data_IF_545201173150
#
_entry.id   IF_545201173150
#
_cell.length_a   1.000
_cell.length_b   1.000
_cell.length_c   1.000
_cell.angle_alpha   90.00
_cell.angle_beta   90.00
_cell.angle_gamma   90.00
#
_symmetry.space_group_name_H-M   'P 1'
#
loop_
_entity.id
_entity.type
_entity.pdbx_description
1 polymer ?
#
# COMPACT_ATOMS: atom_id res chain seq x y z
N UNK A 1 80.56 -40.29 60.64
CA UNK A 1 79.36 -40.54 62.00
C UNK A 1 78.41 -39.33 60.77
N UNK A 2 77.36 -40.35 60.31
CA UNK A 2 76.12 -39.49 60.25
C UNK A 2 76.09 -38.46 58.92
N UNK A 3 75.71 -39.03 57.83
CA UNK A 3 75.77 -38.07 56.50
C UNK A 3 73.97 -38.16 56.52
N UNK A 4 73.23 -36.69 56.28
CA UNK A 4 72.35 -36.84 56.00
C UNK A 4 71.48 -36.03 54.67
N UNK A 5 71.29 -37.19 54.03
CA UNK A 5 70.75 -36.57 52.39
C UNK A 5 69.67 -35.97 52.89
N UNK A 6 69.91 -34.91 51.53
CA UNK A 6 68.12 -33.93 51.61
C UNK A 6 68.07 -34.39 49.84
N UNK A 7 67.06 -35.11 50.21
CA UNK A 7 65.90 -35.45 48.88
C UNK A 7 64.66 -34.15 48.49
N UNK A 8 65.48 -33.37 47.50
CA UNK A 8 64.32 -32.67 46.91
C UNK A 8 63.56 -32.90 46.19
N UNK A 9 62.14 -33.12 46.14
CA UNK A 9 61.10 -33.16 45.55
C UNK A 9 61.09 -31.78 44.58
N UNK A 10 61.18 -32.04 43.46
CA UNK A 10 60.57 -31.32 42.33
C UNK A 10 59.31 -31.99 41.93
N UNK A 11 58.47 -30.63 42.39
CA UNK A 11 57.25 -30.67 41.88
C UNK A 11 56.93 -30.07 40.32
N UNK A 12 56.63 -30.66 39.60
CA UNK A 12 56.77 -30.43 38.48
C UNK A 12 54.68 -29.68 38.41
N UNK A 13 54.91 -28.46 38.49
CA UNK A 13 53.29 -27.49 37.85
C UNK A 13 52.66 -27.67 36.55
N UNK A 14 52.32 -28.36 36.24
CA UNK A 14 51.14 -28.62 34.89
C UNK A 14 50.21 -27.63 34.95
N UNK A 15 50.68 -26.74 35.16
CA UNK A 15 49.73 -25.15 34.51
C UNK A 15 49.09 -25.65 33.35
N UNK A 16 47.29 -26.08 33.40
CA UNK A 16 46.94 -26.29 31.85
C UNK A 16 46.33 -24.87 31.76
N UNK A 17 47.63 -24.75 30.58
CA UNK A 17 47.06 -23.62 29.34
C UNK A 17 45.65 -23.56 28.84
N UNK A 18 44.43 -22.95 29.74
CA UNK A 18 43.21 -22.76 29.30
C UNK A 18 43.70 -21.70 27.83
N UNK A 19 43.65 -22.24 26.65
CA UNK A 19 43.66 -21.10 25.28
C UNK A 19 42.06 -20.99 25.53
N UNK A 20 41.69 -20.02 26.15
CA UNK A 20 40.52 -19.02 25.76
C UNK A 20 40.28 -18.95 24.11
N UNK A 21 39.77 -19.62 23.63
CA UNK A 21 39.53 -19.48 22.04
C UNK A 21 38.26 -18.54 22.26
N UNK A 22 38.51 -17.00 21.85
CA UNK A 22 37.27 -15.87 22.67
C UNK A 22 36.68 -16.49 20.40
N UNK A 23 35.62 -17.06 20.70
CA UNK A 23 34.87 -17.15 19.55
C UNK A 23 34.43 -15.38 19.78
N UNK A 24 34.87 -14.17 18.74
CA UNK A 24 35.17 -13.55 18.45
C UNK A 24 32.68 -13.55 18.10
N UNK A 25 32.03 -13.18 18.89
CA UNK A 25 30.78 -13.69 18.83
C UNK A 25 30.47 -12.18 17.63
N UNK A 26 29.85 -12.50 16.47
CA UNK A 26 30.14 -11.02 15.84
C UNK A 26 28.71 -10.11 16.54
N UNK A 27 29.37 -9.05 16.58
CA UNK A 27 28.08 -8.25 17.68
C UNK A 27 26.81 -7.62 16.92
N UNK A 28 27.01 -7.39 15.34
CA UNK A 28 26.25 -6.81 14.70
C UNK A 28 24.91 -8.12 14.09
N UNK A 29 24.50 -7.30 13.21
CA UNK A 29 23.40 -8.16 12.56
C UNK A 29 23.92 -8.83 10.99
N UNK A 30 23.03 -9.81 10.77
CA UNK A 30 23.43 -10.78 9.15
C UNK A 30 22.20 -11.10 9.11
N UNK A 31 22.07 -10.47 7.57
CA UNK A 31 20.49 -11.27 6.72
C UNK A 31 21.09 -11.61 5.26
N UNK A 32 20.85 -12.57 5.82
CA UNK A 32 21.38 -13.75 4.86
C UNK A 32 20.16 -14.39 4.27
N UNK A 33 20.14 -15.09 2.95
CA UNK A 33 19.35 -15.00 1.95
C UNK A 33 19.36 -16.65 0.68
N UNK A 34 18.65 -16.47 0.42
CA UNK A 34 18.42 -17.71 -0.68
C UNK A 34 17.08 -17.20 -1.97
N UNK A 35 17.74 -16.45 -3.20
CA UNK A 35 16.61 -16.17 -3.92
C UNK A 35 16.79 -16.61 -5.52
N UNK A 36 16.24 -17.64 -5.63
CA UNK A 36 16.67 -18.84 -6.90
C UNK A 36 16.13 -17.98 -7.93
N UNK A 37 16.94 -17.78 -9.23
CA UNK A 37 16.57 -16.93 -9.67
C UNK A 37 17.45 -15.58 -10.46
N UNK A 38 18.43 -15.58 -9.08
CA UNK A 38 19.20 -14.15 -8.66
C UNK A 38 20.89 -14.81 -8.51
N UNK A 39 20.97 -15.86 -9.41
CA UNK A 39 22.51 -16.18 -9.25
C UNK A 39 23.52 -15.21 -10.40
N UNK A 40 24.42 -14.84 -9.41
CA UNK A 40 25.45 -13.75 -9.47
C UNK A 40 24.97 -12.66 -10.07
N UNK A 41 23.37 -11.88 -9.73
CA UNK A 41 23.10 -10.70 -9.31
C UNK A 41 23.03 -9.98 -8.09
N UNK A 42 23.62 -9.16 -8.72
CA UNK A 42 23.33 -7.79 -7.08
C UNK A 42 22.66 -7.78 -6.35
N UNK A 43 22.21 -7.91 -5.12
CA UNK A 43 21.41 -8.08 -4.17
C UNK A 43 21.52 -6.58 -3.49
N UNK A 44 20.74 -5.83 -3.48
CA UNK A 44 21.35 -4.30 -2.82
C UNK A 44 19.89 -4.20 -1.69
N UNK A 45 20.04 -3.57 -0.04
CA UNK A 45 19.45 -2.98 0.66
C UNK A 45 19.48 -1.92 0.63
N UNK A 46 18.33 -0.72 0.64
CA UNK A 46 18.00 0.38 0.58
C UNK A 46 17.22 0.59 1.82
N UNK A 47 17.38 1.81 2.91
CA UNK A 47 16.65 2.20 3.59
C UNK A 47 15.83 3.24 3.04
N UNK A 48 14.16 2.66 3.21
CA UNK A 48 13.85 3.37 2.49
C UNK A 48 13.04 5.06 3.28
N UNK A 49 12.74 5.80 2.36
CA UNK A 49 12.68 7.03 2.58
C UNK A 49 10.88 6.86 1.43
N UNK A 50 10.40 8.20 1.88
CA UNK A 50 8.68 8.84 1.15
C UNK A 50 9.38 9.81 0.33
N UNK A 51 10.39 10.86 0.92
CA UNK A 51 10.37 12.25 0.50
C UNK A 51 11.73 12.30 -0.51
N UNK A 52 12.34 11.11 -0.35
CA UNK A 52 14.19 10.87 -1.05
C UNK A 52 14.00 9.66 -1.99
N UNK A 53 14.61 9.68 -3.23
CA UNK A 53 15.50 8.54 -3.21
C UNK A 53 15.92 7.47 -2.05
N UNK A 54 15.36 6.29 -2.33
CA UNK A 54 16.23 4.96 -1.13
C UNK A 54 17.39 5.07 -1.07
N UNK A 55 17.98 5.13 0.33
CA UNK A 55 19.24 5.34 0.29
C UNK A 55 19.89 3.89 0.39
N UNK A 56 21.14 3.72 -0.37
CA UNK A 56 21.33 2.46 -0.66
C UNK A 56 22.54 1.91 0.84
N UNK A 57 22.31 1.19 1.56
CA UNK A 57 22.71 0.35 2.83
C UNK A 57 24.03 -0.26 2.55
N UNK A 58 23.16 -1.18 1.83
CA UNK A 58 24.43 -2.48 1.65
C UNK A 58 24.38 -3.20 0.58
N UNK A 59 25.31 -3.57 -0.57
CA UNK A 59 24.85 -4.34 -2.01
C UNK A 59 25.71 -5.59 -1.22
N UNK A 60 25.50 -6.69 -2.30
CA UNK A 60 26.33 -8.15 -2.10
C UNK A 60 26.13 -9.08 -3.47
N UNK A 61 26.82 -9.46 -4.08
CA UNK A 61 26.86 -10.39 -5.04
C UNK A 61 26.10 -11.42 -4.64
N UNK A 62 25.23 -11.86 -5.01
CA UNK A 62 24.56 -13.51 -4.90
C UNK A 62 25.63 -14.28 -5.46
N UNK A 63 25.79 -15.58 -4.77
CA UNK A 63 26.43 -16.56 -5.30
C UNK A 63 25.56 -17.62 -6.84
N UNK A 64 26.37 -18.49 -6.97
CA UNK A 64 26.09 -19.36 -7.76
C UNK A 64 24.52 -20.05 -7.67
N UNK A 65 24.32 -20.39 -6.57
CA UNK A 65 22.85 -20.71 -6.08
C UNK A 65 21.98 -19.64 -5.48
N UNK A 66 21.97 -18.31 -5.78
CA UNK A 66 21.32 -17.65 -5.85
C UNK A 66 21.25 -17.45 -3.58
N UNK A 67 22.19 -17.36 -3.30
CA UNK A 67 23.13 -17.33 -1.65
C UNK A 67 23.42 -16.37 -1.73
N UNK A 68 23.08 -14.67 -0.74
CA UNK A 68 23.71 -14.00 -0.43
C UNK A 68 23.63 -13.83 1.28
N UNK A 69 24.85 -12.34 2.05
CA UNK A 69 24.68 -12.49 2.95
C UNK A 69 25.45 -10.97 3.25
N UNK A 70 24.52 -10.03 3.68
CA UNK A 70 24.26 -8.98 4.14
C UNK A 70 25.00 -8.75 5.97
N UNK A 71 26.43 -8.22 5.74
CA UNK A 71 26.54 -8.12 7.31
C UNK A 71 26.83 -6.17 7.67
N UNK A 72 26.15 -6.31 9.03
CA UNK A 72 25.99 -4.98 10.06
C UNK A 72 26.61 -5.29 11.32
N UNK A 73 27.73 -4.56 11.19
CA UNK A 73 29.04 -4.93 12.37
C UNK A 73 28.53 -4.36 13.42
N UNK A 74 27.60 -3.13 12.94
CA UNK A 74 27.19 -1.92 14.53
C UNK A 74 25.83 -2.40 14.86
N UNK A 75 25.23 -3.22 14.00
CA UNK A 75 23.63 -3.50 14.13
C UNK A 75 22.62 -2.84 12.90
N UNK A 76 21.43 -3.88 12.40
CA UNK A 76 20.91 -2.87 11.75
C UNK A 76 20.21 -1.85 12.73
N UNK A 77 19.68 -0.47 11.84
CA UNK A 77 18.90 0.46 12.34
C UNK A 77 17.32 0.22 12.56
N UNK A 78 16.82 0.46 13.21
CA UNK A 78 15.30 0.65 13.26
C UNK A 78 14.74 1.29 12.31
N UNK A 79 13.76 0.53 11.27
CA UNK A 79 13.60 1.16 10.06
C UNK A 79 12.64 0.11 9.07
N UNK A 80 12.72 0.55 7.63
CA UNK A 80 11.84 -0.21 6.91
C UNK A 80 13.12 0.01 5.48
N UNK A 81 13.32 -1.10 5.24
CA UNK A 81 14.82 -1.59 3.47
C UNK A 81 13.39 -2.10 2.87
N UNK A 82 13.97 -2.33 1.99
CA UNK A 82 13.80 -3.04 0.67
C UNK A 82 14.80 -3.45 -0.06
N UNK A 83 14.86 -5.05 0.00
CA UNK A 83 15.58 -5.64 -0.59
C UNK A 83 15.66 -5.51 -2.08
N UNK A 84 16.37 -5.24 -3.11
CA UNK A 84 16.02 -5.64 -4.35
C UNK A 84 16.99 -5.84 -5.23
N UNK A 85 16.92 -7.21 -6.33
CA UNK A 85 17.20 -7.58 -6.75
C UNK A 85 16.98 -7.32 -8.83
N UNK A 86 17.74 -7.01 -9.39
CA UNK A 86 17.03 -6.18 -10.44
C UNK A 86 15.95 -5.63 -10.25
N UNK A 87 14.73 -6.03 -11.17
CA UNK A 87 13.36 -5.31 -10.93
C UNK A 87 12.67 -5.61 -10.07
N UNK A 88 12.93 -6.74 -9.31
CA UNK A 88 11.81 -7.27 -8.28
C UNK A 88 12.67 -6.75 -7.08
N UNK A 89 11.62 -7.09 -6.02
CA UNK A 89 11.57 -6.22 -4.57
C UNK A 89 11.15 -6.64 -3.29
N UNK A 90 11.53 -6.79 -2.20
CA UNK A 90 11.09 -7.72 -0.88
C UNK A 90 11.30 -6.35 0.14
N UNK A 91 10.00 -6.12 0.80
CA UNK A 91 10.44 -4.77 1.86
C UNK A 91 10.41 -5.79 3.07
N UNK A 92 11.15 -5.19 4.13
CA UNK A 92 12.05 -5.71 5.39
C UNK A 92 11.74 -4.30 6.40
N UNK A 93 10.80 -5.11 7.88
CA UNK A 93 10.60 -3.97 8.79
C UNK A 93 11.62 -4.28 10.02
N UNK A 94 12.15 -3.79 10.09
CA UNK A 94 13.83 -4.30 11.58
C UNK A 94 13.45 -3.13 12.43
N UNK A 95 13.54 -3.48 13.38
CA UNK A 95 13.23 -3.00 15.26
C UNK A 95 14.37 -2.46 15.56
N UNK A 96 16.10 -3.30 14.87
CA UNK A 96 17.33 -2.74 15.43
C UNK A 96 17.79 -3.73 16.64
N UNK A 97 17.04 -4.88 17.04
CA UNK A 97 17.26 -5.69 17.70
C UNK A 97 17.90 -6.97 17.38
N UNK A 98 17.74 -7.05 15.62
CA UNK A 98 17.83 -8.35 14.72
C UNK A 98 19.65 -8.76 15.08
N UNK A 99 19.77 -9.81 14.85
CA UNK A 99 21.21 -10.58 15.04
C UNK A 99 20.97 -11.41 13.70
N UNK A 100 19.96 -11.65 13.51
CA UNK A 100 20.12 -12.87 12.39
C UNK A 100 18.48 -12.59 11.95
N UNK A 101 18.59 -12.14 10.48
CA UNK A 101 17.53 -12.41 9.57
C UNK A 101 18.05 -12.99 8.35
N UNK A 102 16.87 -14.35 8.17
CA UNK A 102 16.98 -14.98 7.40
C UNK A 102 15.71 -14.95 5.83
N UNK A 103 16.10 -15.01 4.83
CA UNK A 103 15.24 -14.27 3.93
C UNK A 103 15.15 -15.39 2.55
N UNK A 104 14.26 -16.01 2.12
CA UNK A 104 13.76 -17.36 1.27
C UNK A 104 12.23 -16.70 0.32
N UNK A 105 13.08 -16.72 -0.79
CA UNK A 105 12.17 -16.71 -1.76
C UNK A 105 12.54 -16.65 -3.23
N UNK A 106 11.74 -17.13 -4.15
CA UNK A 106 11.93 -16.70 -5.96
C UNK A 106 11.99 -15.77 -6.51
N UNK A 107 13.10 -14.71 -7.08
CA UNK A 107 13.27 -13.93 -7.54
C UNK A 107 11.95 -13.50 -8.33
N UNK A 108 11.07 -14.09 -9.22
CA UNK A 108 9.84 -13.63 -10.08
C UNK A 108 9.06 -13.45 -9.21
N UNK A 109 8.87 -13.89 -8.09
CA UNK A 109 7.62 -13.55 -6.53
C UNK A 109 7.66 -12.75 -5.88
N UNK A 110 9.58 -11.79 -5.38
CA UNK A 110 9.50 -10.74 -4.90
C UNK A 110 8.35 -9.62 -4.41
N UNK A 111 8.01 -9.24 -5.67
CA UNK A 111 7.17 -7.96 -5.59
C UNK A 111 5.71 -8.54 -5.31
N UNK A 112 5.38 -9.90 -5.81
CA UNK A 112 4.06 -10.39 -5.38
C UNK A 112 3.92 -11.09 -3.45
N UNK A 113 5.01 -10.56 -3.23
CA UNK A 113 4.71 -10.85 -1.82
C UNK A 113 5.31 -12.97 -1.25
N UNK A 114 5.85 -12.91 -2.69
CA UNK A 114 5.87 -14.87 -2.30
C UNK A 114 7.15 -14.87 -1.93
N UNK A 115 7.56 -14.58 -0.84
CA UNK A 115 8.67 -14.93 0.23
C UNK A 115 8.75 -15.19 1.29
N UNK A 116 9.45 -14.95 2.45
CA UNK A 116 9.35 -15.92 3.77
C UNK A 116 11.08 -14.82 4.23
N UNK A 117 10.41 -14.39 5.71
CA UNK A 117 11.51 -13.64 6.38
C UNK A 117 11.37 -14.65 7.70
N UNK A 118 12.49 -14.55 8.43
CA UNK A 118 12.24 -14.68 9.87
C UNK A 118 13.60 -14.24 10.34
N UNK A 119 13.66 -14.21 12.06
CA UNK A 119 14.09 -13.69 12.65
C UNK A 119 13.91 -11.87 12.91
N UNK A 120 13.11 -11.83 11.97
CA UNK A 120 12.87 -10.04 12.68
C UNK A 120 11.33 -10.22 12.44
N UNK A 121 10.36 -9.92 13.87
CA UNK A 121 9.23 -10.27 14.35
C UNK A 121 8.24 -8.91 13.27
N UNK A 122 9.03 -7.84 13.20
CA UNK A 122 7.92 -7.03 12.64
C UNK A 122 7.67 -7.09 10.88
N UNK A 123 8.66 -7.97 10.22
CA UNK A 123 8.77 -8.42 9.31
C UNK A 123 7.79 -9.33 9.11
N UNK A 124 7.87 -10.54 9.39
CA UNK A 124 6.86 -11.63 9.99
C UNK A 124 5.33 -11.39 10.07
N UNK A 125 5.08 -10.37 11.10
CA UNK A 125 4.34 -9.89 11.14
C UNK A 125 3.12 -9.04 9.80
N UNK A 126 4.31 -8.52 8.97
CA UNK A 126 3.67 -7.47 7.93
C UNK A 126 3.53 -8.56 6.86
N UNK A 127 4.42 -9.40 6.61
CA UNK A 127 4.26 -10.91 5.81
C UNK A 127 2.58 -10.99 5.99
N UNK A 128 2.40 -11.61 6.89
CA UNK A 128 1.28 -12.97 7.43
C UNK A 128 0.52 -11.94 7.18
N UNK A 129 -0.03 -10.75 7.44
CA UNK A 129 -1.04 -9.89 7.65
C UNK A 129 -1.32 -9.74 6.08
N UNK A 130 0.06 -9.18 5.56
CA UNK A 130 -0.30 -8.86 3.75
C UNK A 130 -0.82 -10.47 3.01
N UNK A 131 -0.10 -11.36 3.46
CA UNK A 131 -1.09 -12.85 2.49
C UNK A 131 -2.27 -13.29 3.14
N UNK A 132 -2.61 -12.94 4.32
CA UNK A 132 -4.13 -13.14 4.62
C UNK A 132 -5.10 -12.11 4.22
N UNK A 133 -4.58 -11.04 3.59
CA UNK A 133 -5.24 -10.11 2.71
C UNK A 133 -5.30 -10.71 1.52
N UNK A 134 -4.22 -11.11 0.70
CA UNK A 134 -4.40 -11.09 -0.47
C UNK A 134 -5.05 -12.95 -1.02
N UNK A 135 -4.54 -13.57 0.30
CA UNK A 135 -5.39 -15.11 0.58
C UNK A 135 -6.60 -14.86 0.38
N UNK A 136 -7.00 -13.68 0.52
CA UNK A 136 -8.78 -13.41 0.73
C UNK A 136 -9.51 -13.87 2.14
N UNK A 137 -8.51 -13.90 3.25
CA UNK A 137 -8.98 -14.61 4.57
C UNK A 137 -9.15 -13.29 5.41
N UNK A 138 -9.02 -12.10 5.25
CA UNK A 138 -9.03 -10.72 5.90
C UNK A 138 -9.63 -9.96 4.70
N UNK A 139 -11.18 -8.83 4.89
CA UNK A 139 -11.63 -8.20 4.27
C UNK A 139 -10.78 -6.74 4.27
N UNK A 140 -10.98 -5.72 3.60
CA UNK A 140 -10.54 -4.77 3.53
C UNK A 140 -11.03 -4.07 5.01
N UNK A 141 -12.25 -4.03 5.53
CA UNK A 141 -12.66 -3.41 7.08
C UNK A 141 -11.86 -3.80 7.58
N UNK A 142 -11.75 -4.99 8.02
CA UNK A 142 -10.48 -5.69 9.03
C UNK A 142 -9.60 -5.71 8.99
N UNK A 143 -9.05 -4.87 7.47
CA UNK A 143 -7.29 -4.98 7.31
C UNK A 143 -7.25 -3.84 7.85
N UNK A 144 -8.30 -2.58 7.40
CA UNK A 144 -8.35 -1.38 8.15
C UNK A 144 -8.04 -0.99 9.47
N UNK A 145 -8.96 -1.90 9.94
CA UNK A 145 -8.61 -1.98 11.33
C UNK A 145 -7.41 -2.30 12.17
N UNK A 146 -7.57 -3.66 11.52
CA UNK A 146 -5.90 -4.12 11.64
C UNK A 146 -4.63 -3.19 11.87
N UNK A 147 -4.73 -2.43 10.53
CA UNK A 147 -3.39 -1.28 9.78
C UNK A 147 -3.43 -0.12 11.25
N UNK A 148 -4.44 0.44 11.60
CA UNK A 148 -4.31 1.56 12.58
C UNK A 148 -4.10 0.75 13.79
N UNK A 149 -4.56 -0.65 14.38
CA UNK A 149 -4.60 -0.91 15.71
C UNK A 149 -3.06 -1.61 15.97
N UNK A 150 -2.34 -2.19 14.87
CA UNK A 150 -1.10 -3.21 15.04
C UNK A 150 -0.53 -2.79 16.32
N UNK A 151 -0.06 -3.75 17.14
CA UNK A 151 1.25 -3.39 18.36
C UNK A 151 1.79 -2.20 17.79
N UNK A 152 2.89 -2.49 16.78
CA UNK A 152 4.16 -1.82 15.86
C UNK A 152 3.63 -0.89 14.90
N UNK A 153 3.77 0.38 15.04
CA UNK A 153 3.13 1.35 13.87
C UNK A 153 4.10 1.33 12.85
N UNK A 154 5.66 0.63 12.89
CA UNK A 154 6.20 0.49 11.54
C UNK A 154 5.18 -0.40 10.66
N UNK A 155 4.73 -1.38 11.15
CA UNK A 155 4.36 -2.73 10.21
C UNK A 155 2.75 -1.48 9.90
N UNK A 156 1.83 -0.89 10.60
CA UNK A 156 1.18 -0.44 10.18
C UNK A 156 1.32 0.48 9.28
N UNK A 157 2.10 1.04 9.19
CA UNK A 157 2.54 2.29 7.81
C UNK A 157 2.70 1.36 7.18
N UNK A 158 3.51 0.56 6.61
CA UNK A 158 4.01 0.04 5.94
C UNK A 158 2.65 -0.97 5.09
N UNK A 159 1.69 -1.10 5.78
CA UNK A 159 0.41 -1.64 5.34
C UNK A 159 -0.48 -0.57 4.48
N UNK A 160 -0.20 0.65 5.00
CA UNK A 160 -1.05 1.69 4.83
C UNK A 160 -0.83 1.91 3.54
N UNK A 161 0.74 2.42 3.49
CA UNK A 161 1.68 2.67 1.92
C UNK A 161 1.49 1.17 0.87
N UNK A 162 1.96 0.46 1.52
CA UNK A 162 1.86 -0.59 0.10
C UNK A 162 0.51 -0.93 -0.06
N UNK A 163 -0.67 -1.00 0.30
CA UNK A 163 -2.14 -1.80 -0.01
C UNK A 163 -3.10 -0.45 0.09
N UNK A 164 -2.89 0.23 0.98
CA UNK A 164 -4.07 1.52 0.61
C UNK A 164 -3.58 3.15 0.15
N UNK A 165 -2.02 3.28 -0.32
CA UNK A 165 -1.72 4.16 -1.05
C UNK A 165 -2.17 5.17 -0.01
N UNK A 166 -1.87 6.31 -0.40
CA UNK A 166 -2.15 7.97 -0.28
C UNK A 166 -3.43 8.52 -0.82
N UNK A 167 -4.14 7.54 -1.19
CA UNK A 167 -5.50 8.14 -1.37
C UNK A 167 -6.65 8.68 -0.29
N UNK A 168 -7.54 9.96 -0.93
CA UNK A 168 -8.17 10.68 -0.24
C UNK A 168 -9.09 10.13 0.98
N UNK A 169 -9.52 8.48 0.54
CA UNK A 169 -10.37 7.69 1.03
C UNK A 169 -10.05 7.18 2.38
N UNK A 170 -8.78 7.14 2.30
CA UNK A 170 -7.89 5.84 3.31
C UNK A 170 -6.79 7.52 4.20
N UNK A 171 -7.14 8.69 4.19
CA UNK A 171 -6.90 9.77 5.07
C UNK A 171 -6.28 9.73 6.42
N UNK A 172 -7.73 9.22 6.42
CA UNK A 172 -8.28 9.05 8.19
C UNK A 172 -6.94 7.92 8.76
N UNK A 173 -6.98 6.63 7.94
CA UNK A 173 -6.26 5.56 8.24
C UNK A 173 -4.84 5.89 8.44
N UNK A 174 -4.18 6.63 7.45
CA UNK A 174 -2.92 7.17 7.22
C UNK A 174 -2.92 8.14 8.63
N UNK A 175 -3.49 9.00 8.72
CA UNK A 175 -3.23 10.08 10.16
C UNK A 175 -3.29 9.53 11.43
N UNK A 176 -4.28 7.95 11.44
CA UNK A 176 -3.99 7.52 12.89
C UNK A 176 -2.86 6.66 13.06
N UNK A 177 -2.46 6.13 11.81
CA UNK A 177 -1.10 5.17 11.71
C UNK A 177 0.07 5.99 12.00
N UNK A 178 -0.28 7.95 11.53
CA UNK A 178 1.17 8.57 11.81
C UNK A 178 0.93 9.08 13.15
N UNK A 179 0.05 9.06 13.50
CA UNK A 179 -0.19 9.61 15.64
C UNK A 179 0.66 8.73 16.38
N UNK A 180 0.53 7.34 16.01
CA UNK A 180 1.36 6.35 16.38
C UNK A 180 2.75 6.17 16.20
N UNK A 181 3.36 6.57 15.16
CA UNK A 181 4.65 6.93 14.61
C UNK A 181 4.98 7.77 15.95
N UNK A 182 4.43 8.96 15.31
CA UNK A 182 4.78 9.94 16.46
C UNK A 182 4.87 10.01 17.86
N UNK A 183 3.90 9.26 18.03
CA UNK A 183 4.26 8.85 19.26
C UNK A 183 5.22 8.06 20.11
N UNK A 184 5.36 6.91 19.06
CA UNK A 184 6.20 5.40 19.48
C UNK A 184 7.93 5.68 18.87
N UNK A 185 7.80 6.54 17.54
CA UNK A 185 9.10 6.91 17.15
C UNK A 185 8.92 8.36 16.58
N UNK A 186 9.43 9.41 17.68
CA UNK A 186 8.95 10.44 17.39
C UNK A 186 10.38 11.42 16.43
N UNK A 187 11.39 10.56 16.66
CA UNK A 187 12.79 10.80 16.04
C UNK A 187 13.05 10.07 14.65
N UNK A 188 12.39 9.07 14.51
CA UNK A 188 12.90 8.53 13.23
C UNK A 188 12.70 9.52 11.76
N UNK A 189 13.06 9.06 11.01
CA UNK A 189 13.04 10.48 9.44
C UNK A 189 11.97 9.64 8.97
N UNK A 190 11.81 8.63 8.88
CA UNK A 190 10.49 8.29 8.43
C UNK A 190 9.25 8.63 9.05
N UNK A 191 8.92 8.89 9.96
CA UNK A 191 8.01 9.44 11.09
C UNK A 191 7.60 10.96 10.19
N UNK A 192 8.85 11.70 10.45
CA UNK A 192 8.49 12.81 9.81
C UNK A 192 8.48 13.05 8.67
N UNK A 193 8.57 12.52 7.73
CA UNK A 193 8.90 12.51 6.42
C UNK A 193 7.12 12.39 6.28
N UNK A 194 6.34 11.52 6.86
CA UNK A 194 4.92 10.73 6.97
C UNK A 194 3.94 11.68 7.33
N UNK A 195 4.32 12.48 8.08
CA UNK A 195 3.80 13.39 9.65
C UNK A 195 3.23 14.69 7.91
N UNK A 196 4.74 14.99 7.43
CA UNK A 196 4.94 16.10 6.21
C UNK A 196 4.25 15.98 5.15
N UNK A 197 4.55 14.76 4.86
CA UNK A 197 2.94 14.58 3.51
C UNK A 197 2.00 14.28 3.81
N UNK A 198 1.06 13.96 5.09
CA UNK A 198 0.00 14.34 5.34
C UNK A 198 -0.42 15.08 5.71
N UNK A 199 0.38 16.31 6.23
CA UNK A 199 -0.02 18.13 5.66
C UNK A 199 -0.37 18.42 4.88
N UNK A 200 0.43 18.18 3.47
CA UNK A 200 0.28 18.25 2.39
C UNK A 200 -0.63 18.28 1.43
N UNK A 201 -0.96 16.90 1.85
CA UNK A 201 -2.20 16.22 1.89
C UNK A 201 -3.73 16.78 1.91
N UNK A 202 -3.54 17.15 3.07
CA UNK A 202 -4.65 17.87 3.76
C UNK A 202 -5.00 19.00 3.18
N UNK A 203 -3.76 20.31 3.33
CA UNK A 203 -3.48 21.54 2.96
C UNK A 203 -4.13 21.46 1.03
N UNK A 204 -3.91 20.51 0.01
CA UNK A 204 -3.83 20.15 -0.97
C UNK A 204 -5.39 19.59 -1.10
N UNK A 205 -6.34 19.13 -0.48
CA UNK A 205 -7.37 18.76 -0.13
C UNK A 205 -8.30 19.77 -0.04
N UNK A 206 -8.06 20.75 1.25
CA UNK A 206 -8.52 21.76 1.82
C UNK A 206 -8.71 22.96 0.50
N UNK A 207 -7.78 23.07 -0.01
CA UNK A 207 -7.16 23.69 -1.40
C UNK A 207 -8.64 23.32 -2.41
N UNK A 208 -9.02 22.28 -2.43
CA UNK A 208 -9.69 22.25 -3.74
C UNK A 208 -11.11 21.93 -3.39
N UNK A 209 -11.01 21.84 -1.82
CA UNK A 209 -12.53 21.70 -1.28
C UNK A 209 -12.59 23.35 -1.09
N UNK A 210 -11.90 24.16 -0.89
CA UNK A 210 -12.46 25.59 -0.99
C UNK A 210 -12.51 26.27 -2.19
N UNK A 211 -12.28 25.33 -3.69
CA UNK A 211 -12.44 25.95 -4.63
C UNK A 211 -14.19 24.79 -5.19
N UNK A 212 -14.60 24.22 -4.27
CA UNK A 212 -15.75 23.63 -4.89
C UNK A 212 -17.19 24.42 -4.24
N UNK A 213 -17.86 24.15 -5.17
CA UNK A 213 -18.99 25.47 -5.17
C UNK A 213 -20.29 24.67 -4.52
N UNK A 214 -20.00 23.58 -4.19
CA UNK A 214 -20.68 22.29 -3.16
C UNK A 214 -20.06 21.73 -2.18
N UNK A 215 -20.41 21.24 -1.01
CA UNK A 215 -19.24 20.96 0.13
C UNK A 215 -20.26 20.11 0.70
N UNK A 216 -19.72 19.14 1.54
CA UNK A 216 -20.45 18.35 1.93
C UNK A 216 -21.37 18.73 3.54
N UNK A 217 -22.46 17.88 3.37
CA UNK A 217 -23.53 18.75 4.32
C UNK A 217 -24.52 20.06 4.41
N UNK A 218 -24.20 20.64 2.68
CA UNK A 218 -25.16 21.38 1.57
C UNK A 218 -25.93 20.91 0.80
N UNK A 219 -27.06 21.48 1.03
CA UNK A 219 -28.12 20.72 0.30
C UNK A 219 -27.82 21.00 -1.73
N UNK A 220 -27.52 19.60 -2.09
CA UNK A 220 -27.29 19.42 -3.90
C UNK A 220 -28.18 20.85 -4.94
N UNK A 221 -27.29 21.17 -5.68
CA UNK A 221 -28.12 21.99 -6.25
C UNK A 221 -29.40 21.01 -6.94
N UNK A 222 -30.35 21.62 -7.94
CA UNK A 222 -31.09 21.28 -8.61
C UNK A 222 -30.43 20.21 -10.10
N UNK A 223 -30.51 19.41 -10.34
CA UNK A 223 -30.40 18.84 -11.49
C UNK A 223 -31.51 18.57 -12.26
N UNK A 224 -31.83 18.94 -13.25
CA UNK A 224 -32.54 18.86 -14.21
C UNK A 224 -32.60 18.19 -15.34
N UNK A 225 -32.80 17.18 -16.22
CA UNK A 225 -32.04 16.68 -17.10
C UNK A 225 -33.01 15.59 -18.05
N UNK A 226 -33.57 15.42 -19.40
CA UNK A 226 -34.35 14.80 -19.99
C UNK A 226 -33.51 13.27 -19.75
N UNK A 227 -34.57 12.36 -19.29
CA UNK A 227 -34.53 10.97 -19.50
C UNK A 227 -33.96 10.43 -20.90
N UNK A 228 -33.51 9.13 -21.03
CA UNK A 228 -33.91 8.90 -22.64
C UNK A 228 -34.85 8.78 -23.58
N UNK A 229 -36.04 8.72 -22.54
CA UNK A 229 -37.74 9.09 -22.67
C UNK A 229 -37.48 10.53 -23.86
N UNK A 230 -36.87 11.23 -23.21
CA UNK A 230 -37.55 13.00 -23.09
C UNK A 230 -38.14 13.20 -22.15
N UNK A 231 -38.12 12.55 -21.56
CA UNK A 231 -39.24 13.29 -19.98
C UNK A 231 -38.16 13.44 -19.45
N UNK A 232 -38.63 14.92 -18.36
CA UNK A 232 -37.01 15.58 -17.91
C UNK A 232 -37.69 15.04 -16.60
N UNK A 233 -36.49 14.82 -15.65
CA UNK A 233 -35.89 14.12 -14.39
C UNK A 233 -35.16 15.61 -13.44
N UNK A 234 -35.58 15.12 -12.27
CA UNK A 234 -35.29 16.28 -11.48
C UNK A 234 -34.53 15.52 -10.10
N UNK A 235 -33.55 16.18 -9.54
CA UNK A 235 -33.05 15.41 -8.23
C UNK A 235 -34.00 15.88 -7.63
N UNK A 236 -34.88 16.84 -7.34
CA UNK A 236 -35.62 17.25 -6.20
C UNK A 236 -36.92 16.23 -6.27
N UNK A 237 -37.02 15.20 -7.37
CA UNK A 237 -38.12 14.21 -7.26
C UNK A 237 -37.74 13.00 -6.35
N UNK A 238 -36.60 13.36 -5.81
CA UNK A 238 -36.19 12.00 -4.89
C UNK A 238 -36.07 12.22 -3.65
N UNK A 239 -36.63 13.17 -2.84
CA UNK A 239 -36.55 13.96 -1.86
C UNK A 239 -37.20 12.57 -0.96
N UNK A 240 -37.00 12.29 0.41
CA UNK A 240 -36.90 11.18 1.20
C UNK A 240 -36.41 10.10 1.20
N UNK A 241 -35.32 9.77 -0.21
CA UNK A 241 -34.82 8.90 -0.19
C UNK A 241 -33.21 9.01 0.03
N UNK A 242 -32.30 8.16 0.35
CA UNK A 242 -31.01 7.92 0.08
C UNK A 242 -30.61 7.96 -1.78
N UNK A 243 -30.04 8.86 -2.44
CA UNK A 243 -29.66 8.68 -3.78
C UNK A 243 -28.34 9.10 -3.91
N UNK A 244 -27.56 8.09 -4.97
CA UNK A 244 -26.73 7.92 -5.36
C UNK A 244 -27.19 8.98 -6.64
N UNK A 245 -26.34 9.99 -6.57
CA UNK A 245 -25.47 10.45 -8.02
C UNK A 245 -24.57 10.03 -8.70
N UNK A 246 -24.72 9.41 -9.81
CA UNK A 246 -23.97 8.67 -10.71
C UNK A 246 -23.24 9.68 -11.76
N UNK A 247 -22.26 9.91 -12.31
CA UNK A 247 -21.59 10.69 -13.55
C UNK A 247 -21.05 9.92 -13.92
N UNK A 248 -21.38 9.63 -15.59
CA UNK A 248 -20.60 8.19 -16.25
C UNK A 248 -20.91 8.52 -17.49
N UNK A 249 -20.00 7.61 -18.39
CA UNK A 249 -21.01 7.93 -19.81
C UNK A 249 -20.81 6.16 -20.31
N UNK A 250 -21.08 6.17 -21.66
CA UNK A 250 -21.19 4.91 -22.46
C UNK A 250 -19.45 4.55 -23.13
N UNK A 251 -18.45 5.76 -22.67
CA UNK A 251 -17.06 5.21 -23.52
C UNK A 251 -16.25 5.07 -22.06
N UNK A 252 -16.62 5.85 -20.71
CA UNK A 252 -15.86 5.49 -19.43
C UNK A 252 -15.68 4.12 -19.47
N UNK A 253 -14.79 3.44 -19.74
CA UNK A 253 -14.15 2.20 -19.40
C UNK A 253 -14.57 1.55 -17.41
N UNK A 254 -13.77 2.82 -16.88
CA UNK A 254 -14.04 2.66 -15.13
C UNK A 254 -15.12 2.58 -14.79
N UNK A 255 -16.21 3.50 -15.14
CA UNK A 255 -17.64 4.25 -15.27
C UNK A 255 -18.14 2.02 -15.30
N UNK A 256 -17.76 2.06 -16.65
CA UNK A 256 -18.64 0.58 -17.06
C UNK A 256 -18.11 -0.91 -16.17
N UNK A 257 -16.79 -0.70 -15.78
CA UNK A 257 -16.89 -1.18 -14.47
C UNK A 257 -16.94 -1.67 -12.99
N UNK A 258 -17.51 -0.19 -12.92
CA UNK A 258 -18.25 -0.41 -11.37
C UNK A 258 -19.81 -0.02 -11.71
N UNK A 259 -20.50 -0.28 -13.03
CA UNK A 259 -22.38 -0.23 -13.14
C UNK A 259 -22.42 -1.88 -12.78
N UNK A 260 -21.84 -2.90 -12.45
CA UNK A 260 -22.79 -4.19 -12.11
C UNK A 260 -22.68 -4.05 -10.72
N UNK A 261 -21.67 -3.32 -9.82
CA UNK A 261 -21.71 -3.30 -8.74
C UNK A 261 -22.82 -2.46 -7.68
N UNK A 262 -23.06 -0.95 -8.25
CA UNK A 262 -23.94 -0.02 -8.60
C UNK A 262 -25.50 -1.41 -8.73
N UNK A 263 -25.36 -1.83 -9.85
CA UNK A 263 -27.00 -2.30 -10.27
C UNK A 263 -27.05 -3.15 -8.88
N UNK A 264 -26.12 -4.02 -8.39
CA UNK A 264 -26.14 -4.75 -7.39
C UNK A 264 -26.53 -4.20 -6.33
N UNK A 265 -26.29 -3.26 -5.62
CA UNK A 265 -26.09 -2.62 -4.34
C UNK A 265 -28.22 -1.42 -4.55
N UNK A 266 -28.32 -0.88 -5.97
CA UNK A 266 -29.42 -0.75 -6.25
C UNK A 266 -30.71 -1.67 -5.53
N UNK A 267 -30.49 -2.78 -6.71
CA UNK A 267 -31.32 -4.11 -6.25
C UNK A 267 -31.79 -4.76 -4.85
N UNK A 268 -31.13 -4.66 -4.40
CA UNK A 268 -30.43 -4.67 -2.57
C UNK A 268 -31.27 -4.34 -1.72
N UNK A 269 -31.56 -2.38 -2.14
CA UNK A 269 -31.57 -1.32 -1.15
C UNK A 269 -33.11 -0.69 -1.80
N UNK A 270 -33.17 -0.84 -3.17
CA UNK A 270 -34.26 0.06 -3.67
C UNK A 270 -35.24 0.17 -2.80
N UNK A 271 -36.00 -1.48 -2.56
CA UNK A 271 -37.30 -1.15 -1.28
C UNK A 271 -36.76 -0.70 -0.10
N UNK A 272 -36.04 -0.37 0.27
CA UNK A 272 -35.18 0.40 1.39
C UNK A 272 -35.32 1.87 1.53
N UNK A 273 -35.65 2.72 0.29
CA UNK A 273 -35.56 4.23 -0.16
C UNK A 273 -34.64 4.44 -0.61
N UNK A 274 -33.29 3.21 -0.84
CA UNK A 274 -32.46 4.07 -1.74
C UNK A 274 -32.62 4.02 -2.77
N UNK A 275 -31.57 5.03 -4.06
CA UNK A 275 -32.26 5.43 -5.39
C UNK A 275 -30.95 5.64 -6.12
N UNK A 276 -31.05 5.63 -7.24
CA UNK A 276 -29.60 5.92 -8.33
C UNK A 276 -30.40 7.17 -9.37
N UNK A 277 -29.41 8.65 -9.36
CA UNK A 277 -30.02 9.31 -10.34
C UNK A 277 -28.80 10.09 -11.15
N UNK A 278 -28.30 9.11 -12.12
CA UNK A 278 -27.45 8.96 -13.15
C UNK A 278 -27.45 9.88 -14.23
N UNK A 279 -25.97 10.51 -14.54
CA UNK A 279 -25.99 11.90 -15.22
C UNK A 279 -25.25 11.54 -16.37
N UNK A 280 -25.48 10.96 -17.55
CA UNK A 280 -24.61 10.88 -18.91
C UNK A 280 -24.08 11.99 -19.23
N UNK A 281 -22.64 11.61 -19.59
CA UNK A 281 -22.04 12.67 -20.69
C UNK A 281 -21.80 12.52 -21.66
N UNK A 282 -22.85 11.78 -22.36
CA UNK A 282 -22.38 11.20 -23.67
C UNK A 282 -23.10 12.57 -24.86
N UNK A 283 -23.86 13.38 -23.81
CA UNK A 283 -24.09 14.66 -24.89
C UNK A 283 -22.89 15.05 -25.66
N UNK A 284 -23.05 15.86 -26.21
CA UNK A 284 -21.85 17.21 -27.52
C UNK A 284 -21.94 18.59 -26.03
N UNK A 285 -20.67 18.78 -25.62
CA UNK A 285 -20.97 19.92 -25.24
C UNK A 285 -20.69 20.92 -26.21
N UNK A 286 -21.04 22.38 -25.20
CA UNK A 286 -21.42 24.00 -26.03
C UNK A 286 -19.87 24.21 -27.07
N UNK A 287 -18.76 23.95 -26.85
CA UNK A 287 -17.67 24.28 -27.47
C UNK A 287 -17.42 23.38 -28.30
N UNK A 288 -17.40 21.31 -28.21
CA UNK A 288 -17.47 20.66 -29.11
C UNK A 288 -18.17 20.92 -30.12
N UNK A 289 -19.73 21.49 -29.91
CA UNK A 289 -20.72 21.63 -30.31
C UNK A 289 -20.64 23.16 -31.71
N UNK A 290 -20.28 23.72 -30.90
CA UNK A 290 -19.28 25.42 -31.79
C UNK A 290 -18.83 24.63 -32.88
N UNK A 291 -18.05 23.61 -33.32
CA UNK A 291 -17.02 22.90 -34.32
C UNK A 291 -17.79 22.81 -35.12
N UNK A 292 -18.90 22.28 -35.18
CA UNK A 292 -19.69 21.95 -36.25
C UNK A 292 -20.13 23.10 -37.06
N UNK A 293 -19.90 23.53 -37.96
CA UNK A 293 -20.22 23.97 -39.21
C UNK A 293 -21.61 23.67 -39.83
N UNK A 294 -21.91 22.62 -40.31
CA UNK A 294 -23.20 21.76 -40.32
C UNK A 294 -24.34 21.38 -38.76
N UNK A 295 -25.35 22.30 -39.26
CA UNK A 295 -26.02 21.48 -37.86
C UNK A 295 -26.97 19.94 -38.71
N UNK A 296 -26.35 19.69 -39.86
CA UNK A 296 -27.03 17.88 -40.37
C UNK A 296 -26.01 16.95 -39.51
N UNK A 297 -24.73 17.61 -39.87
CA UNK A 297 -23.68 16.51 -38.86
C UNK A 297 -24.12 17.29 -37.39
N UNK A 298 -23.78 17.68 -37.06
CA UNK A 298 -24.17 18.37 -35.14
C UNK A 298 -25.27 17.05 -34.96
N UNK A 299 -26.70 16.76 -35.80
CA UNK A 299 -27.49 16.00 -35.11
C UNK A 299 -27.73 14.57 -35.58
N UNK A 300 -26.64 14.47 -36.55
CA UNK A 300 -26.08 12.74 -36.90
C UNK A 300 -24.88 12.54 -35.57
N UNK A 301 -24.25 13.33 -35.44
CA UNK A 301 -23.36 13.21 -34.19
C UNK A 301 -23.85 12.56 -33.06
N UNK A 302 -25.08 13.64 -32.73
CA UNK A 302 -25.87 13.61 -31.76
C UNK A 302 -26.58 12.35 -31.47
N UNK A 303 -27.35 11.76 -33.02
CA UNK A 303 -27.80 10.91 -32.94
C UNK A 303 -26.92 9.47 -32.79
N UNK A 304 -25.58 9.13 -33.15
CA UNK A 304 -25.04 8.43 -32.94
C UNK A 304 -24.23 8.01 -31.09
N UNK A 305 -24.17 9.50 -30.57
CA UNK A 305 -23.66 9.62 -29.38
C UNK A 305 -25.13 8.71 -28.13
N UNK A 306 -26.03 9.36 -28.57
CA UNK A 306 -27.42 8.84 -27.81
C UNK A 306 -27.32 7.18 -28.07
N UNK A 307 -27.32 6.31 -29.49
CA UNK A 307 -27.28 5.51 -29.48
C UNK A 307 -26.67 4.40 -28.74
N UNK A 308 -24.94 5.21 -28.47
CA UNK A 308 -24.25 4.30 -28.09
C UNK A 308 -24.35 4.30 -26.49
N UNK A 309 -25.11 5.50 -26.18
CA UNK A 309 -25.50 5.42 -24.72
C UNK A 309 -26.95 4.58 -24.11
N UNK A 310 -27.43 4.34 -25.18
CA UNK A 310 -29.16 3.79 -24.66
C UNK A 310 -28.20 1.94 -24.85
N UNK A 311 -27.70 1.71 -26.04
CA UNK A 311 -26.57 0.33 -25.70
C UNK A 311 -26.10 0.08 -24.63
N UNK A 312 -25.41 0.75 -24.14
CA UNK A 312 -24.74 0.81 -22.95
C UNK A 312 -25.46 0.64 -21.64
N UNK A 313 -27.22 1.59 -21.64
CA UNK A 313 -27.76 1.15 -20.64
C UNK A 313 -28.00 -0.38 -20.22
N UNK A 314 -28.53 -0.73 -22.01
CA UNK A 314 -28.92 -2.33 -22.04
C UNK A 314 -27.93 -2.85 -21.40
N UNK A 315 -26.45 -2.98 -22.33
CA UNK A 315 -25.51 -3.77 -21.93
C UNK A 315 -25.13 -4.05 -20.59
N UNK A 316 -25.33 -2.71 -19.87
CA UNK A 316 -24.91 -2.82 -18.28
C UNK A 316 -26.06 -2.94 -17.31
N UNK A 317 -27.81 -2.99 -17.76
CA UNK A 317 -28.43 -3.34 -17.13
C UNK A 317 -29.27 -2.26 -16.01
N UNK A 318 -28.83 -1.01 -16.33
CA UNK A 318 -28.85 -0.18 -16.13
C UNK A 318 -30.73 0.27 -15.80
N UNK A 319 -31.30 -0.22 -14.80
CA UNK A 319 -32.35 -0.43 -14.49
C UNK A 319 -33.41 1.19 -13.79
N UNK A 320 -32.68 2.25 -13.06
CA UNK A 320 -32.92 3.01 -12.75
C UNK A 320 -32.99 4.39 -13.35
N UNK A 321 -33.91 5.35 -12.91
CA UNK A 321 -33.68 6.58 -14.23
C UNK A 321 -32.73 7.45 -14.37
#
# INVERSE_FOLDING_TARGET
MKTLAFLQKIYLLFLPLIVATSCNVFKGTVISGSVPGAENMTVYLDELSITKQPALVLQEQADKEGKFKLKFPDGVKKGIYRLRVGQQAADLIMDGSEKEVKFDGNLNGLNDFNYTVTGSKLSEEYLKTVKSYIDQKMDVPTLTTYTSQTADPLVGFQIAMRLFTLRPEFVDLHKQVSAKMNTSYPDLALTKEYAGILVQLDQQMMAQNAGAKIKVGEPAPEISLPDPSGKVRKLSDYKGKVVLIDFWASWCGPCRKANPHVVEVYHKYKSKGFDVFSVSLDGIDSKTAQRFTDPAQLNEQMAATKERWLGAIEQDKLTWD
#
